data_IF_491780791233
#
_entry.id   IF_491780791233
#
_cell.length_a   1.000
_cell.length_b   1.000
_cell.length_c   1.000
_cell.angle_alpha   90.00
_cell.angle_beta   90.00
_cell.angle_gamma   90.00
#
_symmetry.space_group_name_H-M   'P 1'
#
loop_
_entity.id
_entity.type
_entity.pdbx_description
1 polymer ?
#
# COMPACT_ATOMS: atom_id res chain seq x y z
N UNK A 1 -55.94 -21.56 -47.97
CA UNK A 1 -56.58 -20.27 -48.72
C UNK A 1 -56.80 -19.76 -47.04
N UNK A 2 -56.48 -18.71 -46.58
CA UNK A 2 -57.00 -17.65 -45.84
C UNK A 2 -55.26 -16.89 -45.01
N UNK A 3 -55.03 -15.87 -45.08
CA UNK A 3 -54.43 -14.78 -44.87
C UNK A 3 -54.77 -14.43 -43.30
N UNK A 4 -54.51 -14.41 -41.82
CA UNK A 4 -55.15 -12.84 -41.15
C UNK A 4 -54.04 -12.18 -40.29
N UNK A 5 -53.43 -11.30 -40.36
CA UNK A 5 -52.89 -10.85 -39.39
C UNK A 5 -52.59 -10.82 -38.15
N UNK A 6 -51.54 -10.58 -37.16
CA UNK A 6 -51.72 -10.78 -35.85
C UNK A 6 -50.83 -9.32 -35.65
N UNK A 7 -51.89 -8.19 -35.36
CA UNK A 7 -51.48 -6.62 -34.85
C UNK A 7 -50.17 -6.89 -33.45
N UNK A 8 -48.75 -6.11 -34.05
CA UNK A 8 -48.20 -5.92 -32.44
C UNK A 8 -48.97 -4.71 -31.72
N UNK A 9 -48.97 -5.13 -30.44
CA UNK A 9 -49.15 -4.43 -29.65
C UNK A 9 -47.76 -4.14 -28.44
N UNK A 10 -47.31 -2.57 -28.71
CA UNK A 10 -46.13 -2.41 -27.82
C UNK A 10 -46.85 -1.05 -27.17
N UNK A 11 -46.57 -1.28 -26.09
CA UNK A 11 -47.19 -0.53 -25.17
C UNK A 11 -45.86 1.20 -24.88
N UNK A 12 -46.31 1.87 -25.32
CA UNK A 12 -45.60 2.83 -25.55
C UNK A 12 -45.34 3.71 -23.56
N UNK A 13 -44.13 3.36 -23.17
CA UNK A 13 -43.89 4.25 -21.52
C UNK A 13 -43.00 5.30 -22.13
N UNK A 14 -43.63 6.95 -22.17
CA UNK A 14 -42.80 7.85 -22.14
C UNK A 14 -42.41 8.02 -20.76
N UNK A 15 -41.13 7.96 -20.60
CA UNK A 15 -40.01 8.26 -20.02
C UNK A 15 -39.57 9.06 -20.14
N UNK A 16 -39.84 10.61 -19.27
CA UNK A 16 -39.38 11.85 -19.19
C UNK A 16 -37.66 12.10 -19.72
N UNK A 17 -37.16 12.76 -20.62
CA UNK A 17 -35.52 13.09 -21.04
C UNK A 17 -35.40 14.14 -20.11
N UNK A 18 -35.01 14.00 -19.04
CA UNK A 18 -33.44 15.00 -18.48
C UNK A 18 -32.04 15.33 -19.24
N UNK A 19 -31.69 16.73 -19.37
CA UNK A 19 -30.69 16.28 -20.05
C UNK A 19 -30.06 16.53 -19.18
N UNK A 20 -28.95 14.56 -19.28
CA UNK A 20 -27.85 14.88 -18.89
C UNK A 20 -26.74 15.52 -19.73
N UNK A 21 -26.24 16.22 -19.27
CA UNK A 21 -25.11 16.77 -19.50
C UNK A 21 -23.92 15.91 -19.78
N UNK A 22 -23.93 15.81 -21.44
CA UNK A 22 -22.83 14.96 -21.64
C UNK A 22 -22.10 15.42 -20.93
N UNK A 23 -20.88 14.53 -19.59
CA UNK A 23 -19.68 14.34 -19.64
C UNK A 23 -19.09 14.09 -20.66
N UNK A 24 -18.40 14.30 -21.77
CA UNK A 24 -17.46 14.42 -22.31
C UNK A 24 -16.63 13.27 -22.28
N UNK A 25 -16.72 12.43 -22.19
CA UNK A 25 -15.36 10.88 -22.16
C UNK A 25 -14.23 11.77 -22.52
N UNK A 26 -12.95 11.63 -21.99
CA UNK A 26 -11.63 11.73 -22.47
C UNK A 26 -11.34 10.92 -23.28
N UNK A 27 -11.19 11.47 -24.93
CA UNK A 27 -11.00 10.92 -25.82
C UNK A 27 -10.14 9.45 -25.83
N UNK A 28 -10.69 8.34 -25.35
CA UNK A 28 -9.46 7.70 -25.37
C UNK A 28 -8.64 7.70 -26.63
N UNK A 29 -7.52 8.21 -26.62
CA UNK A 29 -6.44 8.02 -27.50
C UNK A 29 -6.06 6.66 -28.55
N UNK A 30 -6.51 6.69 -30.17
CA UNK A 30 -6.23 5.70 -30.71
C UNK A 30 -4.76 4.85 -30.06
N UNK A 31 -5.10 3.41 -29.88
CA UNK A 31 -4.06 2.81 -29.93
C UNK A 31 -2.94 2.93 -30.65
N UNK A 32 -1.59 3.65 -30.87
CA UNK A 32 -0.85 3.23 -31.71
C UNK A 32 -0.43 1.92 -32.50
N UNK A 33 -1.02 1.33 -33.56
CA UNK A 33 -0.32 1.31 -34.10
C UNK A 33 0.91 0.43 -34.83
N UNK A 34 1.34 -0.59 -34.51
CA UNK A 34 3.02 -0.93 -34.77
C UNK A 34 3.18 -2.26 -35.33
N UNK A 35 4.62 -1.91 -35.54
CA UNK A 35 4.69 -3.86 -36.06
C UNK A 35 5.45 -4.57 -34.64
N UNK A 36 5.00 -5.94 -35.08
CA UNK A 36 5.27 -6.67 -33.90
C UNK A 36 5.84 -7.61 -34.64
N UNK A 37 7.31 -8.23 -33.69
CA UNK A 37 7.84 -9.44 -34.62
C UNK A 37 7.68 -10.62 -33.24
N UNK A 38 7.54 -11.96 -33.63
CA UNK A 38 7.65 -12.76 -32.92
C UNK A 38 9.34 -13.28 -32.86
N UNK A 39 9.69 -14.26 -32.01
CA UNK A 39 11.06 -14.83 -32.26
C UNK A 39 11.21 -16.33 -33.11
N UNK A 40 10.06 -16.17 -33.71
CA UNK A 40 10.04 -17.40 -35.00
C UNK A 40 9.86 -16.60 -36.40
N UNK A 41 9.91 -15.59 -36.31
CA UNK A 41 10.23 -14.39 -37.68
C UNK A 41 9.13 -13.95 -38.31
N UNK A 42 7.74 -14.43 -37.86
CA UNK A 42 6.46 -13.87 -38.22
C UNK A 42 6.35 -12.27 -37.74
N UNK A 43 5.83 -11.61 -38.41
CA UNK A 43 5.29 -10.16 -37.75
C UNK A 43 3.84 -10.01 -38.42
N UNK A 44 3.54 -9.03 -37.37
CA UNK A 44 2.23 -7.99 -37.35
C UNK A 44 1.76 -7.05 -37.32
N UNK A 45 1.45 -6.19 -38.11
CA UNK A 45 0.95 -4.67 -37.68
C UNK A 45 -0.43 -4.54 -36.89
N UNK A 46 -0.27 -4.74 -35.62
CA UNK A 46 -1.79 -4.38 -34.73
C UNK A 46 -1.16 -3.16 -33.82
N UNK A 47 -1.97 -2.81 -32.92
CA UNK A 47 -2.14 -2.07 -31.31
C UNK A 47 -2.54 -3.14 -30.23
N UNK A 48 -1.57 -2.79 -29.22
CA UNK A 48 -1.48 -3.47 -27.97
C UNK A 48 -2.75 -3.22 -27.13
N UNK A 49 -3.71 -3.98 -27.02
CA UNK A 49 -5.00 -3.62 -26.33
C UNK A 49 -5.19 -3.96 -25.51
N UNK A 50 -4.30 -5.06 -24.42
CA UNK A 50 -3.89 -5.61 -23.31
C UNK A 50 -3.07 -6.52 -22.96
N UNK A 51 -2.41 -6.51 -21.69
CA UNK A 51 -1.66 -7.86 -21.27
C UNK A 51 -2.57 -8.05 -19.98
N UNK A 52 -1.94 -9.72 -20.18
CA UNK A 52 -2.76 -10.32 -18.68
C UNK A 52 -1.98 -11.70 -18.37
N UNK A 53 -1.39 -11.21 -17.23
CA UNK A 53 0.27 -12.34 -16.83
C UNK A 53 0.92 -12.32 -17.65
N UNK A 54 0.98 -13.37 -18.53
CA UNK A 54 2.19 -13.44 -19.14
C UNK A 54 1.07 -13.68 -21.04
N UNK A 55 0.60 -13.03 -21.34
CA UNK A 55 -0.14 -13.13 -22.08
C UNK A 55 -0.69 -11.68 -22.94
N UNK A 56 -0.25 -11.67 -24.31
CA UNK A 56 -0.27 -10.48 -24.63
C UNK A 56 -1.44 -10.55 -25.84
N UNK A 57 -2.66 -9.06 -25.80
CA UNK A 57 -2.86 -8.72 -26.52
C UNK A 57 -3.15 -7.97 -27.60
N UNK A 58 -3.46 -8.36 -29.03
CA UNK A 58 -2.95 -7.55 -30.23
C UNK A 58 -4.15 -7.54 -30.62
N UNK A 59 -4.64 -6.16 -31.07
CA UNK A 59 -5.47 -6.00 -31.92
C UNK A 59 -4.75 -5.64 -33.61
N UNK A 60 -5.12 -6.39 -34.22
CA UNK A 60 -4.50 -5.96 -35.77
C UNK A 60 -5.59 -5.13 -36.44
N UNK A 61 -5.39 -4.25 -37.65
CA UNK A 61 -5.72 -3.40 -38.53
C UNK A 61 -7.55 -3.56 -39.29
N UNK A 62 -7.01 -5.08 -39.38
CA UNK A 62 -8.56 -5.71 -39.41
C UNK A 62 -10.01 -5.86 -38.50
N UNK A 63 -9.35 -5.88 -37.24
CA UNK A 63 -10.07 -5.95 -35.78
C UNK A 63 -9.86 -6.86 -35.07
N UNK A 64 -9.29 -8.06 -35.31
CA UNK A 64 -8.61 -9.09 -35.26
C UNK A 64 -8.22 -9.47 -34.36
N UNK A 65 -8.59 -10.20 -32.87
CA UNK A 65 -7.69 -9.48 -31.59
C UNK A 65 -6.52 -11.15 -31.52
N UNK A 66 -5.40 -10.81 -31.50
CA UNK A 66 -4.58 -11.88 -31.68
C UNK A 66 -3.74 -11.96 -30.39
N UNK A 67 -3.52 -13.11 -29.71
CA UNK A 67 -3.25 -13.62 -28.44
C UNK A 67 -2.11 -14.34 -28.38
N UNK A 68 -1.10 -13.60 -28.03
CA UNK A 68 0.57 -14.09 -28.04
C UNK A 68 1.71 -13.85 -26.52
N UNK A 69 2.08 -15.05 -26.60
CA UNK A 69 3.10 -15.22 -24.91
C UNK A 69 4.23 -13.97 -24.89
N UNK A 70 4.27 -12.80 -24.35
CA UNK A 70 5.39 -12.31 -23.96
C UNK A 70 6.47 -12.60 -23.83
N UNK A 71 6.76 -14.27 -23.86
CA UNK A 71 8.28 -14.74 -24.40
C UNK A 71 8.48 -14.89 -25.44
N UNK A 72 7.70 -14.89 -26.34
CA UNK A 72 7.69 -15.12 -27.72
C UNK A 72 7.93 -13.98 -28.48
N UNK A 73 7.44 -12.87 -28.05
CA UNK A 73 7.60 -11.68 -28.68
C UNK A 73 9.42 -11.39 -28.67
N UNK A 74 10.15 -10.90 -29.49
CA UNK A 74 11.29 -10.29 -29.92
C UNK A 74 11.75 -9.16 -29.05
N UNK A 75 12.88 -9.00 -28.35
CA UNK A 75 13.33 -8.39 -27.28
C UNK A 75 12.68 -6.72 -27.47
N UNK A 76 12.73 -6.13 -28.46
CA UNK A 76 11.95 -4.88 -28.56
C UNK A 76 10.85 -4.86 -28.43
N UNK A 77 10.01 -6.20 -28.47
CA UNK A 77 8.24 -5.83 -28.30
C UNK A 77 8.20 -6.57 -27.16
N UNK A 78 8.76 -6.82 -26.31
CA UNK A 78 8.67 -7.45 -24.80
C UNK A 78 9.22 -5.88 -24.68
N UNK A 79 10.30 -5.19 -24.41
CA UNK A 79 10.17 -3.72 -24.30
C UNK A 79 9.29 -2.47 -24.55
N UNK A 80 8.89 -2.74 -25.53
CA UNK A 80 7.44 -2.10 -26.02
C UNK A 80 5.90 -2.53 -25.25
N UNK A 81 5.81 -4.02 -24.72
CA UNK A 81 5.22 -4.16 -23.96
C UNK A 81 5.29 -3.38 -22.29
N UNK A 82 6.45 -3.38 -21.94
CA UNK A 82 6.57 -3.08 -20.39
C UNK A 82 6.69 -1.52 -20.32
N UNK A 83 6.81 -0.60 -21.70
CA UNK A 83 6.51 0.78 -21.85
C UNK A 83 4.98 1.11 -21.69
N UNK A 84 4.22 0.30 -22.46
CA UNK A 84 2.70 0.13 -22.56
C UNK A 84 2.01 0.01 -21.23
N UNK A 85 2.63 -0.96 -20.50
CA UNK A 85 2.15 -1.74 -18.83
C UNK A 85 2.34 -0.16 -18.11
N UNK A 86 3.63 0.14 -18.41
CA UNK A 86 3.96 0.98 -17.32
C UNK A 86 3.31 2.62 -17.88
N UNK A 87 2.97 2.79 -19.03
CA UNK A 87 1.91 4.25 -19.40
C UNK A 87 0.36 3.56 -18.69
N UNK A 88 0.13 2.57 -18.77
CA UNK A 88 -1.31 1.95 -18.65
C UNK A 88 -1.09 2.59 -16.90
N UNK A 89 -0.20 2.14 -16.04
CA UNK A 89 0.23 2.42 -14.78
C UNK A 89 0.13 3.63 -14.45
N UNK A 90 0.75 5.12 -15.85
CA UNK A 90 1.12 6.47 -15.52
C UNK A 90 0.05 7.27 -15.04
N UNK A 91 -1.32 6.44 -15.55
CA UNK A 91 -2.47 7.68 -14.72
C UNK A 91 -2.46 8.85 -15.90
N UNK A 92 -3.17 10.14 -15.86
CA UNK A 92 -2.81 11.22 -16.46
C UNK A 92 -1.45 11.57 -15.94
N UNK A 93 -1.02 12.42 -16.96
CA UNK A 93 0.43 13.19 -15.67
C UNK A 93 0.12 14.42 -14.86
N UNK A 94 0.05 14.19 -13.44
CA UNK A 94 -0.87 15.05 -12.56
C UNK A 94 0.65 16.00 -12.09
N UNK A 95 0.21 17.40 -12.11
CA UNK A 95 1.19 18.58 -11.49
C UNK A 95 1.80 17.94 -10.19
N UNK A 96 3.39 18.23 -10.31
CA UNK A 96 3.88 17.76 -8.64
C UNK A 96 4.80 18.80 -7.93
N UNK A 97 4.85 19.29 -6.91
CA UNK A 97 5.53 20.56 -6.32
C UNK A 97 7.10 20.33 -6.53
N UNK A 98 7.92 21.19 -6.65
CA UNK A 98 9.40 20.96 -7.00
C UNK A 98 9.58 21.00 -4.86
N UNK A 99 10.19 19.90 -4.43
CA UNK A 99 10.27 19.39 -3.19
C UNK A 99 11.91 19.33 -2.56
N UNK A 100 11.85 19.22 -1.45
CA UNK A 100 13.47 19.64 -1.16
C UNK A 100 13.93 18.09 -0.97
N UNK A 101 15.20 17.95 -0.82
CA UNK A 101 15.97 16.90 -1.24
C UNK A 101 15.74 15.28 -0.43
N UNK A 102 15.32 15.85 0.85
CA UNK A 102 14.64 14.84 1.93
C UNK A 102 13.32 14.83 1.97
N UNK A 103 12.80 14.63 0.88
CA UNK A 103 10.95 14.93 0.57
C UNK A 103 10.80 14.26 -0.81
N UNK A 104 9.67 13.28 -0.77
CA UNK A 104 9.10 13.04 -2.05
C UNK A 104 8.52 13.93 -2.37
N UNK A 105 8.08 14.18 -4.67
CA UNK A 105 6.99 14.95 -4.84
C UNK A 105 5.60 14.46 -4.27
N UNK A 106 4.86 15.15 -4.50
CA UNK A 106 3.51 15.06 -3.98
C UNK A 106 2.13 15.68 -5.63
N UNK A 107 1.12 15.21 -5.54
CA UNK A 107 -0.17 15.91 -6.08
C UNK A 107 -0.10 17.13 -5.82
N UNK A 108 -0.75 18.09 -6.36
CA UNK A 108 -1.21 19.04 -6.34
C UNK A 108 -2.52 19.45 -6.23
N UNK A 109 -2.83 18.79 -6.73
CA UNK A 109 -4.76 18.30 -7.24
C UNK A 109 -4.86 17.05 -7.19
N UNK A 110 -6.39 17.00 -7.78
CA UNK A 110 -7.10 15.69 -7.79
C UNK A 110 -7.12 14.81 -6.35
N UNK A 111 -7.99 13.73 -6.46
CA UNK A 111 -8.19 12.55 -5.35
C UNK A 111 -6.37 12.34 -4.42
N UNK A 112 -5.32 12.35 -5.23
CA UNK A 112 -4.08 12.22 -4.77
C UNK A 112 -3.64 13.40 -4.07
N UNK A 113 -4.09 14.63 -3.83
CA UNK A 113 -3.94 15.94 -3.49
C UNK A 113 -3.35 15.81 -2.01
N UNK A 114 -1.47 16.46 -1.53
CA UNK A 114 -1.00 16.34 -1.32
C UNK A 114 -0.36 15.14 -0.37
N UNK A 115 -0.26 14.22 -1.29
CA UNK A 115 0.01 12.83 -1.04
C UNK A 115 1.16 12.36 -2.24
N UNK A 116 2.05 11.31 -2.13
CA UNK A 116 2.67 11.21 -2.67
C UNK A 116 2.05 10.18 -3.85
N UNK A 117 0.82 8.99 -3.43
CA UNK A 117 0.88 7.88 -3.92
C UNK A 117 -0.84 7.78 -3.08
N UNK A 118 -1.78 7.14 -3.88
CA UNK A 118 -2.94 6.53 -3.03
C UNK A 118 -3.38 5.23 -3.53
N UNK A 119 -3.42 4.72 -3.04
CA UNK A 119 -3.97 3.00 -3.25
C UNK A 119 -5.45 2.79 -2.27
N UNK A 120 -6.09 2.86 -3.06
CA UNK A 120 -7.61 2.98 -2.49
C UNK A 120 -8.32 1.04 -2.73
N UNK A 121 -8.58 1.04 -1.76
CA UNK A 121 -9.34 -0.34 -1.43
C UNK A 121 -10.62 -0.50 -0.56
N UNK A 122 -11.57 -1.13 -1.02
CA UNK A 122 -13.33 -1.18 -0.18
C UNK A 122 -12.95 -1.27 1.33
N UNK A 123 -11.75 -1.52 2.24
CA UNK A 123 -11.44 -1.56 3.66
C UNK A 123 -10.72 -0.59 4.15
N UNK A 124 -9.93 -0.07 3.09
CA UNK A 124 -9.15 0.91 3.53
C UNK A 124 -8.19 2.23 2.25
N UNK A 125 -8.08 3.13 2.85
CA UNK A 125 -7.07 3.92 2.12
C UNK A 125 -5.62 3.92 2.38
N UNK A 126 -4.71 3.90 1.79
CA UNK A 126 -3.29 3.86 2.14
C UNK A 126 -2.87 4.77 1.22
N UNK A 127 -2.33 6.06 2.21
CA UNK A 127 -1.45 6.81 1.40
C UNK A 127 0.04 7.56 1.58
N UNK A 128 0.74 7.69 0.73
CA UNK A 128 2.38 7.48 1.03
C UNK A 128 2.54 9.50 1.21
N UNK A 129 2.82 9.95 2.63
CA UNK A 129 3.32 11.46 2.66
C UNK A 129 4.41 11.58 1.99
N UNK A 130 4.61 13.27 2.15
CA UNK A 130 6.17 13.58 1.80
C UNK A 130 6.99 13.32 2.68
N UNK A 131 6.64 12.31 3.75
CA UNK A 131 7.75 11.38 3.92
C UNK A 131 8.27 10.33 4.02
N UNK A 132 7.53 9.93 2.57
CA UNK A 132 8.17 8.06 2.30
C UNK A 132 7.21 7.60 3.28
N UNK A 133 6.39 8.12 4.39
CA UNK A 133 5.43 7.09 5.21
C UNK A 133 4.05 6.71 4.46
N UNK A 134 3.56 5.48 5.04
CA UNK A 134 2.64 5.27 4.29
C UNK A 134 1.07 5.28 5.94
N UNK A 135 0.15 6.21 5.34
CA UNK A 135 -1.25 6.31 6.64
C UNK A 135 -2.04 5.52 5.97
N UNK A 136 -2.19 4.90 7.07
CA UNK A 136 -3.34 3.95 6.27
C UNK A 136 -5.03 3.99 7.19
N UNK A 137 -5.65 4.59 6.48
CA UNK A 137 -7.34 5.12 6.91
C UNK A 137 -7.96 3.87 6.67
N UNK A 138 -8.05 2.60 7.89
CA UNK A 138 -9.21 2.22 7.68
C UNK A 138 -11.06 2.61 7.44
N UNK A 139 -11.47 1.56 6.84
CA UNK A 139 -13.14 2.64 6.56
C UNK A 139 -13.70 1.00 6.21
N UNK A 140 -15.39 1.67 6.78
CA UNK A 140 -16.45 1.12 6.27
C UNK A 140 -17.38 1.31 5.57
N UNK A 141 -17.61 1.46 3.86
CA UNK A 141 -18.41 2.38 3.25
C UNK A 141 -17.66 3.57 3.17
N UNK A 142 -18.61 4.29 3.40
CA UNK A 142 -18.03 6.10 4.26
C UNK A 142 -17.68 5.94 5.48
N UNK A 143 -17.71 5.36 6.07
CA UNK A 143 -16.98 5.42 7.79
C UNK A 143 -15.67 5.39 7.70
N UNK A 144 -15.28 6.34 7.96
CA UNK A 144 -13.63 6.18 8.41
C UNK A 144 -13.39 6.14 10.07
N UNK A 145 -12.06 5.45 10.72
CA UNK A 145 -11.93 5.07 11.89
C UNK A 145 -11.07 5.75 12.62
N UNK A 146 -11.24 6.65 13.37
CA UNK A 146 -9.90 7.52 14.37
C UNK A 146 -8.86 8.00 13.23
N UNK A 147 -7.58 8.07 13.35
CA UNK A 147 -6.53 8.64 12.83
C UNK A 147 -6.03 7.21 12.22
N UNK A 148 -5.20 7.91 11.08
CA UNK A 148 -4.14 6.54 10.23
C UNK A 148 -3.56 6.04 10.71
N UNK A 149 -3.42 4.89 10.68
CA UNK A 149 -2.31 3.94 10.96
C UNK A 149 -1.04 4.32 10.74
N UNK A 150 0.19 4.72 10.78
CA UNK A 150 1.31 4.84 10.52
C UNK A 150 2.74 4.02 9.87
N UNK A 151 2.47 3.52 8.92
CA UNK A 151 3.96 2.33 8.87
C UNK A 151 4.59 3.18 8.14
N UNK A 152 6.04 3.21 8.42
CA UNK A 152 7.21 3.22 8.27
C UNK A 152 8.78 2.94 8.35
N UNK A 153 9.28 2.89 7.56
CA UNK A 153 11.15 2.60 8.01
C UNK A 153 11.13 3.48 9.34
N UNK A 154 12.24 2.77 10.17
CA UNK A 154 12.66 3.34 11.24
C UNK A 154 14.06 3.82 10.66
N UNK A 155 14.88 4.54 11.59
CA UNK A 155 16.65 4.41 10.98
C UNK A 155 17.06 5.32 12.17
N UNK A 156 17.57 4.40 13.28
CA UNK A 156 18.03 5.59 14.24
C UNK A 156 19.75 5.46 14.74
N UNK A 157 20.49 6.21 15.50
CA UNK A 157 22.06 6.39 15.85
C UNK A 157 21.68 4.80 17.24
N UNK A 158 22.27 3.98 16.63
CA UNK A 158 23.14 3.24 18.07
C UNK A 158 23.77 4.04 18.79
N UNK A 159 23.48 4.63 20.21
CA UNK A 159 24.03 5.06 21.12
C UNK A 159 24.31 6.59 21.24
N UNK A 160 23.66 7.26 20.20
CA UNK A 160 23.55 8.83 20.23
C UNK A 160 22.46 9.28 21.21
N UNK A 161 22.70 10.45 21.51
CA UNK A 161 21.14 11.28 22.17
C UNK A 161 20.58 11.58 21.63
N UNK A 162 20.94 11.66 19.96
CA UNK A 162 19.93 11.78 19.04
C UNK A 162 18.85 10.89 18.66
N UNK A 163 17.89 10.58 18.77
CA UNK A 163 16.91 9.26 18.28
C UNK A 163 16.49 8.75 16.89
N UNK A 164 17.03 9.81 15.52
CA UNK A 164 16.60 9.74 14.42
C UNK A 164 18.30 10.27 13.05
N UNK A 165 18.49 9.43 12.42
CA UNK A 165 19.33 9.39 11.33
C UNK A 165 18.51 10.33 9.98
N UNK A 166 19.00 11.41 10.15
CA UNK A 166 18.30 11.98 8.85
C UNK A 166 18.64 11.40 7.34
N UNK A 167 17.37 11.64 6.51
CA UNK A 167 17.28 11.35 5.13
C UNK A 167 17.71 12.45 4.64
N UNK A 168 18.76 12.63 4.19
CA UNK A 168 19.69 13.69 3.24
C UNK A 168 19.39 14.31 1.97
N UNK A 169 19.18 12.89 1.51
CA UNK A 169 18.56 12.72 -0.34
C UNK A 169 17.86 11.67 -0.77
N UNK A 170 16.76 11.67 -1.31
CA UNK A 170 16.77 10.70 -2.66
C UNK A 170 17.11 10.68 -3.76
N UNK A 171 17.93 9.22 -4.09
CA UNK A 171 18.19 9.13 -5.27
C UNK A 171 17.66 8.34 -6.46
N UNK A 172 16.49 7.99 -6.02
CA UNK A 172 15.39 7.35 -6.88
C UNK A 172 14.23 7.69 -6.36
N UNK A 173 12.77 8.43 -6.92
CA UNK A 173 11.61 8.17 -6.17
C UNK A 173 10.83 8.07 -7.34
N UNK A 174 9.74 6.87 -7.27
CA UNK A 174 9.01 6.45 -8.04
C UNK A 174 8.04 7.80 -8.45
N UNK A 175 7.21 7.66 -9.84
CA UNK A 175 6.50 8.77 -9.54
C UNK A 175 5.40 8.89 -8.83
N UNK A 176 4.69 9.75 -8.39
CA UNK A 176 3.47 9.70 -7.60
C UNK A 176 2.10 9.14 -8.46
N UNK A 177 1.69 8.40 -8.16
CA UNK A 177 1.19 7.31 -8.67
C UNK A 177 -0.43 7.11 -7.90
N UNK A 178 -1.65 7.23 -8.76
CA UNK A 178 -2.83 6.24 -7.83
C UNK A 178 -3.11 5.18 -8.11
N UNK A 179 -3.44 4.43 -7.04
CA UNK A 179 -3.08 2.81 -7.19
C UNK A 179 -2.47 2.11 -7.30
N UNK A 180 -0.73 2.34 -7.06
CA UNK A 180 0.30 1.91 -6.88
C UNK A 180 0.19 0.27 -6.55
N UNK A 181 1.04 -0.58 -7.10
CA UNK A 181 1.17 -1.76 -7.05
C UNK A 181 2.23 -1.72 -6.07
N UNK A 182 3.61 -1.35 -6.46
CA UNK A 182 4.58 -1.14 -5.71
C UNK A 182 5.48 0.50 -5.68
N UNK A 183 5.86 0.53 -4.59
CA UNK A 183 6.39 1.89 -4.48
C UNK A 183 7.97 1.46 -3.99
N UNK A 184 9.41 1.83 -4.40
CA UNK A 184 10.34 1.21 -3.85
C UNK A 184 11.40 2.48 -3.86
N UNK A 185 11.51 3.26 -2.81
CA UNK A 185 12.04 4.55 -2.45
C UNK A 185 14.10 4.51 -2.01
N UNK A 186 14.97 4.90 -2.92
CA UNK A 186 15.90 4.76 -2.24
C UNK A 186 16.93 6.29 -2.24
N UNK A 187 18.17 6.26 -1.13
CA UNK A 187 18.28 7.50 -0.95
C UNK A 187 19.61 6.99 0.22
N UNK A 188 20.09 8.57 0.44
CA UNK A 188 20.99 8.59 1.30
C UNK A 188 20.48 8.86 2.82
N UNK A 189 21.24 9.14 4.06
CA UNK A 189 20.82 9.48 4.95
C UNK A 189 22.60 10.25 5.37
N UNK A 190 22.30 10.70 6.97
CA UNK A 190 23.36 11.21 7.61
C UNK A 190 24.50 10.37 7.62
N UNK A 191 25.79 11.01 7.63
CA UNK A 191 26.91 10.24 7.58
C UNK A 191 27.12 9.11 6.67
N UNK A 192 26.74 9.75 5.49
CA UNK A 192 26.80 8.70 4.13
C UNK A 192 25.96 6.86 4.17
N UNK A 193 25.33 7.14 4.64
CA UNK A 193 24.32 5.81 4.96
C UNK A 193 23.19 6.22 3.88
N UNK A 194 23.63 4.33 3.25
CA UNK A 194 22.69 4.45 1.83
C UNK A 194 21.64 3.68 2.37
N UNK A 195 20.28 3.71 1.88
CA UNK A 195 19.19 2.84 1.93
C UNK A 195 18.19 2.41 0.69
N UNK A 196 17.38 1.44 1.32
CA UNK A 196 16.40 1.64 0.28
C UNK A 196 14.91 0.80 1.28
N UNK A 197 13.63 1.19 0.96
CA UNK A 197 12.55 0.69 1.59
C UNK A 197 11.28 0.53 -0.16
N UNK A 198 10.98 -0.53 0.36
CA UNK A 198 9.62 -0.19 -1.04
C UNK A 198 8.17 -0.94 0.23
N UNK A 199 7.21 -0.11 -0.66
CA UNK A 199 5.67 -0.79 -0.04
C UNK A 199 5.16 -1.28 -1.24
N UNK A 200 4.50 -2.54 -1.06
CA UNK A 200 3.87 -2.99 -1.77
C UNK A 200 2.21 -3.00 -1.68
N UNK A 201 1.25 -3.17 -2.22
CA UNK A 201 0.04 -2.66 -2.10
C UNK A 201 -1.06 -3.65 -2.41
N UNK A 202 -1.36 -4.84 -1.88
CA UNK A 202 -2.03 -6.11 -2.63
C UNK A 202 -3.10 -6.70 -1.54
N UNK A 203 -4.25 -6.86 -2.89
CA UNK A 203 -5.64 -6.81 -2.26
C UNK A 203 -5.56 -6.20 -0.93
N UNK A 204 -6.19 -6.68 0.33
CA UNK A 204 -6.72 -6.24 1.86
C UNK A 204 -4.81 -5.71 2.63
N UNK A 205 -4.10 -5.68 1.44
CA UNK A 205 -2.93 -5.79 2.65
C UNK A 205 -1.67 -4.28 2.24
N UNK A 206 -1.04 -3.85 2.90
CA UNK A 206 -0.07 -3.20 3.09
C UNK A 206 0.95 -3.68 3.45
N UNK A 207 2.08 -3.85 2.46
CA UNK A 207 3.29 -4.61 3.00
C UNK A 207 4.69 -3.86 3.01
N UNK A 208 5.76 -3.86 3.47
CA UNK A 208 6.86 -3.20 3.82
C UNK A 208 7.82 -3.52 4.16
N UNK A 209 9.01 -3.50 3.48
CA UNK A 209 10.96 -3.78 3.66
C UNK A 209 11.81 -3.12 3.14
N UNK A 210 12.87 -3.39 3.70
CA UNK A 210 13.45 -2.38 3.15
C UNK A 210 15.30 -3.11 3.54
N UNK A 211 16.61 -2.38 3.45
CA UNK A 211 17.62 -2.21 3.77
C UNK A 211 18.22 -1.13 4.26
N UNK A 212 19.58 -0.53 4.91
CA UNK A 212 20.12 0.11 5.34
C UNK A 212 21.64 -0.32 5.16
N UNK A 213 22.34 1.13 4.58
CA UNK A 213 23.53 0.19 4.78
C UNK A 213 24.84 1.44 5.31
N UNK A 214 25.60 0.83 6.31
CA UNK A 214 26.67 2.24 6.85
C UNK A 214 27.67 2.11 6.11
N UNK A 215 28.34 3.05 5.83
CA UNK A 215 29.81 3.15 5.61
C UNK A 215 30.76 2.40 6.74
N UNK A 216 32.11 2.21 5.96
CA UNK A 216 32.82 1.29 6.59
C UNK A 216 33.70 2.34 7.44
N UNK A 217 33.37 1.86 8.99
CA UNK A 217 34.32 3.11 9.76
C UNK A 217 33.19 4.10 10.04
N UNK A 218 31.65 4.06 10.43
CA UNK A 218 30.92 4.79 10.91
C UNK A 218 30.99 4.73 12.34
N UNK A 219 30.80 6.02 13.22
CA UNK A 219 31.00 6.15 14.31
C UNK A 219 29.72 5.43 15.21
N UNK A 220 28.89 5.86 14.57
CA UNK A 220 27.17 5.74 15.44
C UNK A 220 26.81 4.80 14.27
N UNK A 221 26.62 3.07 14.25
CA UNK A 221 25.98 2.33 13.56
C UNK A 221 24.36 2.96 13.67
N UNK A 222 23.89 2.44 12.56
CA UNK A 222 22.49 2.31 12.13
C UNK A 222 21.57 1.28 12.97
N UNK A 223 20.06 1.61 13.14
CA UNK A 223 19.25 0.55 13.76
C UNK A 223 18.54 0.79 12.77
N UNK A 224 17.97 -0.11 12.01
CA UNK A 224 16.73 -0.08 10.77
C UNK A 224 15.73 -1.28 11.56
N UNK A 225 14.81 -0.49 11.19
CA UNK A 225 13.31 -1.71 11.50
C UNK A 225 12.22 -0.53 10.70
N UNK A 226 11.45 -1.80 10.45
CA UNK A 226 9.75 -1.27 9.64
C UNK A 226 9.27 -1.42 11.19
N UNK A 227 8.27 -0.41 11.20
CA UNK A 227 7.40 0.11 12.26
C UNK A 227 5.31 0.49 12.01
N UNK A 228 4.67 -0.58 12.21
CA UNK A 228 3.16 0.15 12.04
C UNK A 228 3.06 0.79 13.53
N UNK A 229 2.55 2.31 13.63
CA UNK A 229 2.20 3.02 14.58
C UNK A 229 0.64 2.35 14.59
N UNK A 230 -0.22 1.96 15.73
CA UNK A 230 -1.58 2.02 15.80
C UNK A 230 -1.79 3.45 16.72
N UNK A 231 -2.49 4.39 16.27
CA UNK A 231 -2.93 5.53 17.25
C UNK A 231 -3.98 4.80 18.42
N UNK A 232 -4.21 6.28 19.10
CA UNK A 232 -5.00 5.74 20.22
C UNK A 232 -6.53 5.66 18.97
N UNK A 233 -7.20 4.83 19.65
CA UNK A 233 -8.73 4.49 18.63
C UNK A 233 -9.87 4.93 19.42
N UNK A 234 -9.62 4.96 21.07
CA UNK A 234 -10.48 6.51 21.39
C UNK A 234 -9.95 7.26 22.60
N UNK A 235 -10.64 8.35 23.22
CA UNK A 235 -10.19 9.43 24.30
C UNK A 235 -10.97 9.31 24.89
N UNK A 236 -10.96 9.01 26.29
CA UNK A 236 -12.28 9.48 27.39
C UNK A 236 -11.68 10.69 28.12
N UNK A 237 -12.90 11.44 28.26
CA UNK A 237 -12.84 12.59 29.12
C UNK A 237 -12.47 12.16 30.81
N UNK A 238 -11.76 12.97 31.04
CA UNK A 238 -10.88 12.87 32.85
C UNK A 238 -12.23 12.22 33.78
N UNK A 239 -13.14 12.87 33.22
CA UNK A 239 -14.74 12.82 34.28
C UNK A 239 -15.11 10.85 34.00
N UNK A 240 -14.82 10.13 33.25
CA UNK A 240 -15.67 9.21 33.34
C UNK A 240 -14.71 7.92 33.63
N UNK A 241 -15.51 7.53 34.23
CA UNK A 241 -15.11 6.40 35.67
C UNK A 241 -14.52 5.26 34.52
N UNK A 242 -13.48 4.66 35.65
CA UNK A 242 -12.37 3.58 35.10
C UNK A 242 -13.46 1.97 34.77
N UNK A 243 -14.80 1.90 35.63
CA UNK A 243 -15.84 0.84 35.31
C UNK A 243 -16.67 0.95 33.87
N UNK A 244 -16.42 2.12 33.61
CA UNK A 244 -17.68 2.35 32.21
C UNK A 244 -16.67 2.40 31.15
N UNK A 245 -15.38 3.13 31.55
CA UNK A 245 -14.26 2.53 30.52
C UNK A 245 -13.83 1.23 29.87
N UNK A 246 -13.73 0.22 31.50
CA UNK A 246 -13.72 -0.86 30.93
C UNK A 246 -14.49 -1.74 30.48
N UNK A 247 -15.87 -1.17 30.47
CA UNK A 247 -17.29 -1.35 29.80
C UNK A 247 -17.06 -1.58 28.47
N UNK A 248 -16.99 -0.33 28.10
CA UNK A 248 -16.85 0.15 26.59
C UNK A 248 -15.90 -0.32 25.48
N UNK A 249 -14.90 -0.92 26.63
CA UNK A 249 -13.48 -1.54 25.74
C UNK A 249 -13.53 -2.91 25.89
N UNK A 250 -14.56 -3.47 26.60
CA UNK A 250 -14.64 -4.96 26.93
C UNK A 250 -14.64 -6.09 25.65
N UNK A 251 -14.97 -5.44 24.71
CA UNK A 251 -15.21 -6.02 23.22
C UNK A 251 -14.00 -6.51 22.50
N UNK A 252 -12.82 -4.96 22.73
CA UNK A 252 -12.04 -5.08 22.45
C UNK A 252 -10.37 -5.35 22.92
N UNK A 253 -9.69 -6.46 22.19
CA UNK A 253 -8.84 -7.39 22.59
C UNK A 253 -7.35 -7.20 22.01
N UNK A 254 -6.26 -6.39 22.10
CA UNK A 254 -4.97 -6.90 21.40
C UNK A 254 -4.27 -8.31 21.55
N UNK A 255 -4.30 -9.28 20.58
CA UNK A 255 -4.11 -10.87 20.73
C UNK A 255 -2.62 -10.47 19.99
N UNK A 256 -1.69 -11.06 20.79
CA UNK A 256 -0.34 -11.60 20.18
C UNK A 256 0.26 -13.08 20.21
N UNK A 257 -0.06 -13.39 19.05
CA UNK A 257 0.90 -15.46 19.03
C UNK A 257 2.08 -15.55 18.93
N UNK A 258 2.57 -15.86 19.92
CA UNK A 258 4.33 -16.32 19.77
C UNK A 258 4.46 -17.38 18.73
N UNK A 259 5.76 -17.32 18.03
CA UNK A 259 6.35 -18.30 17.55
C UNK A 259 6.74 -19.44 18.06
N UNK A 260 5.89 -19.79 19.37
CA UNK A 260 6.03 -21.10 20.36
C UNK A 260 5.62 -20.46 21.36
N UNK A 261 4.56 -21.68 21.86
CA UNK A 261 3.69 -21.00 23.25
C UNK A 261 2.03 -20.79 22.50
N UNK A 262 1.23 -20.69 24.08
CA UNK A 262 -0.08 -19.92 23.37
C UNK A 262 -0.24 -18.41 23.49
N UNK A 263 -1.41 -18.43 22.46
CA UNK A 263 -1.63 -16.47 22.35
C UNK A 263 -1.64 -16.12 23.67
N UNK A 264 -1.05 -14.77 23.61
CA UNK A 264 -1.52 -13.84 24.74
C UNK A 264 -2.61 -12.70 24.95
N UNK A 265 -3.66 -12.85 25.70
CA UNK A 265 -4.54 -11.62 25.13
C UNK A 265 -4.17 -10.68 25.08
N UNK A 266 -4.75 -9.07 25.55
CA UNK A 266 -4.23 -8.20 26.34
C UNK A 266 -5.71 -7.05 26.00
N UNK A 267 -6.60 -7.22 27.11
CA UNK A 267 -8.15 -6.14 27.29
C UNK A 267 -7.53 -4.79 26.69
N UNK A 268 -7.98 -4.03 26.10
CA UNK A 268 -8.07 -3.03 25.49
C UNK A 268 -8.14 -1.59 26.41
N UNK A 269 -8.32 -1.74 27.44
CA UNK A 269 -8.46 -1.27 29.13
C UNK A 269 -7.30 -1.40 29.90
N UNK A 270 -6.84 -2.07 29.79
CA UNK A 270 -5.78 -2.23 31.31
C UNK A 270 -4.57 -1.94 31.06
N UNK A 271 -4.12 -0.74 31.65
CA UNK A 271 -2.56 -0.54 31.46
C UNK A 271 -1.12 -1.84 31.37
N UNK A 272 -0.40 -1.75 30.36
CA UNK A 272 0.40 -2.73 30.32
C UNK A 272 2.09 -2.33 30.68
N UNK A 273 2.57 -3.38 31.26
CA UNK A 273 4.07 -2.74 31.73
C UNK A 273 5.00 -2.99 30.34
N UNK A 274 4.48 -4.03 29.53
CA UNK A 274 5.17 -4.48 28.39
C UNK A 274 4.35 -5.17 27.86
N UNK A 275 4.56 -5.41 26.42
CA UNK A 275 3.86 -6.89 25.89
C UNK A 275 4.62 -8.05 25.42
N UNK A 276 4.46 -9.24 25.16
CA UNK A 276 5.16 -9.94 24.69
C UNK A 276 6.34 -9.66 24.00
N UNK A 277 7.51 -10.32 24.27
CA UNK A 277 8.49 -9.70 23.33
C UNK A 277 8.57 -10.17 21.66
N UNK A 278 8.11 -11.66 21.50
CA UNK A 278 8.66 -12.21 19.93
C UNK A 278 6.92 -12.55 20.11
N UNK A 279 6.67 -12.06 18.89
CA UNK A 279 4.95 -12.42 17.94
C UNK A 279 5.85 -13.14 16.51
N UNK A 280 4.62 -13.80 16.38
CA UNK A 280 4.41 -14.68 14.90
C UNK A 280 3.40 -13.51 14.00
N UNK A 281 2.28 -13.35 14.83
CA UNK A 281 0.96 -12.61 14.09
C UNK A 281 0.97 -11.51 15.87
N UNK A 282 0.53 -10.07 15.34
CA UNK A 282 -0.52 -9.27 16.29
C UNK A 282 -1.82 -9.21 15.55
N UNK A 283 -2.85 -9.13 16.62
CA UNK A 283 -4.50 -9.17 16.14
C UNK A 283 -5.07 -7.98 16.86
N UNK A 284 -5.51 -6.99 16.21
CA UNK A 284 -6.88 -6.53 17.39
C UNK A 284 -7.67 -7.30 16.35
N UNK A 285 -9.00 -7.40 17.49
CA UNK A 285 -9.69 -8.28 17.57
C UNK A 285 -10.91 -6.98 18.46
N UNK A 286 -12.51 -7.44 17.71
CA UNK A 286 -13.12 -6.77 18.46
C UNK A 286 -13.56 -5.33 17.06
N UNK A 287 -14.65 -4.59 17.47
CA UNK A 287 -15.65 -3.69 16.88
C UNK A 287 -14.60 -2.41 16.97
N UNK A 288 -13.33 -2.21 17.10
CA UNK A 288 -12.19 -0.98 16.95
C UNK A 288 -12.59 -0.41 15.63
N UNK A 289 -12.10 -1.15 14.48
CA UNK A 289 -12.59 -0.56 13.23
C UNK A 289 -13.75 -1.27 12.32
N UNK A 290 -15.18 -0.76 13.30
CA UNK A 290 -16.42 -1.46 12.47
C UNK A 290 -16.12 -2.95 12.54
N UNK A 291 -16.65 -3.44 11.20
CA UNK A 291 -16.66 -5.00 10.89
C UNK A 291 -15.44 -5.16 10.65
N UNK A 292 -14.46 -4.35 10.20
CA UNK A 292 -12.97 -4.96 10.21
C UNK A 292 -11.91 -5.15 11.18
N UNK A 293 -11.23 -5.78 10.91
CA UNK A 293 -10.01 -6.75 11.62
C UNK A 293 -8.32 -6.46 11.21
N UNK A 294 -7.77 -6.34 12.12
CA UNK A 294 -6.10 -5.80 11.90
C UNK A 294 -5.25 -6.43 12.28
N UNK A 295 -4.37 -7.03 11.23
CA UNK A 295 -2.92 -8.16 11.63
C UNK A 295 -2.08 -7.57 11.12
N UNK A 296 -0.97 -8.21 11.94
CA UNK A 296 0.32 -7.98 11.48
C UNK A 296 1.08 -8.93 11.30
N UNK A 297 1.62 -8.99 10.25
CA UNK A 297 2.57 -10.65 10.14
C UNK A 297 4.06 -9.90 9.70
N UNK A 298 4.96 -10.94 9.83
CA UNK A 298 6.22 -10.89 9.34
C UNK A 298 6.00 -12.37 8.24
N UNK A 299 6.54 -11.80 6.80
CA UNK A 299 6.74 -13.03 5.61
C UNK A 299 7.40 -14.17 6.38
N UNK A 300 8.16 -13.83 7.08
CA UNK A 300 9.77 -14.94 7.43
C UNK A 300 9.99 -14.45 8.79
N UNK A 301 10.33 -15.23 9.87
CA UNK A 301 11.03 -14.57 11.43
C UNK A 301 12.42 -14.67 11.07
N UNK A 302 12.89 -15.91 10.23
CA UNK A 302 14.31 -16.43 10.50
C UNK A 302 15.66 -14.89 10.19
N UNK A 303 14.94 -14.46 9.66
CA UNK A 303 16.45 -13.32 9.25
C UNK A 303 16.15 -12.17 10.23
N UNK A 304 14.76 -11.71 11.44
CA UNK A 304 14.52 -10.91 12.15
C UNK A 304 13.47 -11.19 13.65
N UNK A 305 12.80 -10.34 13.43
CA UNK A 305 11.58 -10.53 15.13
C UNK A 305 10.74 -9.28 14.62
N UNK A 306 9.50 -10.05 15.10
CA UNK A 306 8.05 -9.10 14.75
C UNK A 306 7.81 -9.02 16.65
N UNK A 307 8.06 -7.76 16.54
CA UNK A 307 7.97 -7.70 18.66
C UNK A 307 6.24 -6.08 18.32
N UNK A 308 5.78 -6.56 19.37
CA UNK A 308 4.71 -5.64 19.63
C UNK A 308 4.87 -4.41 21.27
N UNK A 309 5.01 -3.34 21.02
CA UNK A 309 5.74 -2.05 21.87
C UNK A 309 4.63 -0.94 22.05
N UNK A 310 4.02 -1.31 23.41
CA UNK A 310 3.71 -0.18 24.28
C UNK A 310 4.72 0.59 25.00
N UNK A 311 4.19 1.33 25.48
CA UNK A 311 4.93 2.51 26.43
C UNK A 311 4.06 1.88 28.02
N UNK A 312 5.22 2.22 28.53
CA UNK A 312 4.97 1.68 30.11
C UNK A 312 3.87 2.23 30.91
N UNK A 313 2.76 1.71 31.37
CA UNK A 313 1.82 2.11 31.78
C UNK A 313 0.56 2.27 31.07
N UNK A 314 1.09 3.01 29.77
CA UNK A 314 -0.51 2.50 29.08
C UNK A 314 -0.95 1.32 28.29
N UNK A 315 -2.66 1.56 28.44
CA UNK A 315 -3.48 0.74 27.87
C UNK A 315 -3.80 0.59 26.05
N UNK A 316 -3.32 -0.53 25.38
CA UNK A 316 -3.77 -0.30 23.97
C UNK A 316 -4.72 0.00 23.61
N UNK A 317 -5.66 0.93 24.21
CA UNK A 317 -7.10 1.61 23.54
C UNK A 317 -6.01 3.05 23.10
N UNK A 318 -5.25 3.08 23.98
CA UNK A 318 -4.37 4.37 24.02
C UNK A 318 -3.32 4.83 23.05
N UNK A 319 -3.09 3.73 22.13
CA UNK A 319 -2.00 3.75 20.99
C UNK A 319 -1.06 2.45 21.51
N UNK A 320 -0.01 1.91 20.29
CA UNK A 320 0.52 0.57 20.66
C UNK A 320 1.33 0.73 19.06
N UNK A 321 2.63 0.19 19.18
CA UNK A 321 3.21 -0.21 17.92
C UNK A 321 3.57 -1.64 17.85
N UNK A 322 3.57 -1.66 16.56
CA UNK A 322 4.52 -3.30 16.02
C UNK A 322 5.99 -2.98 15.23
N UNK A 323 6.80 -3.02 15.64
CA UNK A 323 8.26 -3.41 15.01
C UNK A 323 8.56 -4.99 14.50
N UNK A 324 8.87 -4.61 13.06
CA UNK A 324 9.83 -5.82 12.39
C UNK A 324 11.26 -5.16 12.87
N UNK A 325 12.20 -5.97 13.28
CA UNK A 325 13.36 -5.23 13.37
C UNK A 325 14.28 -6.80 12.76
N UNK A 326 14.77 -6.38 11.78
CA UNK A 326 16.06 -6.76 10.90
C UNK A 326 16.91 -7.29 11.66
N UNK A 327 17.96 -8.93 11.55
CA UNK A 327 19.08 -8.99 12.28
C UNK A 327 20.52 -8.11 10.97
N UNK A 328 20.31 -8.45 9.76
CA UNK A 328 21.20 -7.47 8.93
C UNK A 328 20.77 -6.60 8.27
N UNK A 329 21.11 -5.42 8.87
CA UNK A 329 20.13 -4.10 8.19
C UNK A 329 20.50 -3.90 6.79
N UNK A 330 21.89 -4.27 6.03
CA UNK A 330 22.35 -4.32 4.53
C UNK A 330 21.86 -5.49 4.09
N UNK A 331 21.59 -6.18 4.23
CA UNK A 331 20.95 -7.45 3.25
C UNK A 331 19.94 -7.03 2.66
N UNK A 332 20.38 -6.95 1.23
CA UNK A 332 18.85 -6.89 -0.06
C UNK A 332 17.98 -7.74 -0.21
N UNK A 333 17.31 -7.89 1.00
CA UNK A 333 16.28 -9.31 0.89
C UNK A 333 15.05 -8.73 0.77
N UNK A 334 14.38 -8.77 -0.13
CA UNK A 334 12.47 -8.51 -0.32
C UNK A 334 11.82 -9.74 0.86
N UNK A 335 12.28 -10.99 1.31
CA UNK A 335 11.24 -11.71 1.49
C UNK A 335 11.48 -11.89 3.23
N UNK A 336 11.76 -10.59 3.41
CA UNK A 336 11.56 -10.50 4.81
C UNK A 336 10.68 -8.51 5.22
N UNK A 337 9.05 -8.80 5.30
CA UNK A 337 8.21 -7.97 4.77
C UNK A 337 7.78 -7.97 6.31
N UNK A 338 7.29 -6.99 6.65
CA UNK A 338 5.62 -6.77 7.60
C UNK A 338 4.64 -6.74 6.78
N UNK A 339 3.70 -7.40 7.02
CA UNK A 339 2.49 -7.50 6.26
C UNK A 339 1.55 -7.21 6.87
N UNK A 340 1.18 -5.91 6.52
CA UNK A 340 -0.46 -5.08 7.20
C UNK A 340 -1.55 -5.64 6.41
N UNK A 341 -2.72 -6.41 7.09
CA UNK A 341 -3.71 -6.95 6.60
C UNK A 341 -5.05 -6.29 7.24
N UNK A 342 -6.05 -6.20 6.25
CA UNK A 342 -7.18 -5.21 7.17
C UNK A 342 -8.49 -5.91 6.24
N UNK A 343 -8.64 -6.92 7.17
CA UNK A 343 -10.10 -7.98 6.69
C UNK A 343 -11.25 -7.33 6.66
#
# INVERSE_FOLDING_TARGET
>A
MKASSARVLIRTLVAAVLPLLAARAPAAESPETREWSSRSGATVTAALVGVQQNMVSLQTTNGAVLRIRLGDLTPPGQAAVAAWVERQQRGPAYQTEGVASNRVPVFTEGPGRRYHSVYTHPNFIARVNRASQVEIEIRDGTNTFGRPLILRPLHHYVSRQEYGRAIVGFDEIPRPTLDPKELTFTGRMADGVTFSWSYAFVDNTVQCWGWVRDPPGIKYPTRFQMRLYVPAVRTFENSVPMDERKRLLAPFELRVEPPKGKTVVYPFWQGQQSLIGLAEQVTVDGPVYGSRRLSVTASQLKDGRLIPVIYRGTAPYEGFSVALIKNEIDKRSDRFRMIVTID
#
